data_IF_710587824183
#
_entry.id   IF_710587824183
#
_cell.length_a   1.000
_cell.length_b   1.000
_cell.length_c   1.000
_cell.angle_alpha   90.00
_cell.angle_beta   90.00
_cell.angle_gamma   90.00
#
_symmetry.space_group_name_H-M   'P 1'
#
loop_
_entity.id
_entity.type
_entity.pdbx_description
1 polymer ?
#
# COMPACT_ATOMS: atom_id res chain seq x y z
N UNK A 1 7.27 13.17 -18.38
CA UNK A 1 5.73 13.24 -17.82
C UNK A 1 5.70 12.32 -16.89
N UNK A 2 5.63 12.62 -15.54
CA UNK A 2 5.18 11.67 -14.56
C UNK A 2 4.07 11.90 -14.09
N UNK A 3 3.10 11.26 -14.62
CA UNK A 3 1.84 10.89 -14.18
C UNK A 3 1.29 10.60 -12.79
N UNK A 4 1.68 11.12 -11.92
CA UNK A 4 1.50 10.34 -10.29
C UNK A 4 0.11 11.02 -10.16
N UNK A 5 -0.85 9.79 -9.64
CA UNK A 5 -2.35 10.29 -9.00
C UNK A 5 -2.57 9.35 -7.69
N UNK A 6 -2.00 10.13 -6.83
CA UNK A 6 -2.14 9.68 -5.56
C UNK A 6 -4.23 9.31 -4.95
N UNK A 7 -4.37 9.14 -4.17
CA UNK A 7 -6.01 8.77 -3.76
C UNK A 7 -5.38 8.19 -2.46
N UNK A 8 -6.66 8.79 -1.26
CA UNK A 8 -6.45 8.12 0.05
C UNK A 8 -8.27 8.14 -0.01
N UNK A 9 -8.53 6.38 0.60
CA UNK A 9 -10.31 6.84 1.25
C UNK A 9 -10.14 5.83 2.93
N UNK A 10 -10.60 6.12 3.79
CA UNK A 10 -10.59 5.54 4.85
C UNK A 10 -11.77 4.44 4.85
N UNK A 11 -11.79 3.42 4.53
CA UNK A 11 -12.43 2.44 5.12
C UNK A 11 -12.76 2.86 7.26
N UNK A 12 -14.33 2.41 7.35
CA UNK A 12 -14.42 3.00 9.12
C UNK A 12 -13.33 2.81 9.47
N UNK A 13 -12.34 1.74 9.66
CA UNK A 13 -10.91 1.82 10.78
C UNK A 13 -9.81 1.70 9.94
N UNK A 14 -9.77 1.46 8.37
CA UNK A 14 -7.90 1.34 8.01
C UNK A 14 -8.36 2.59 6.77
N UNK A 15 -7.04 3.20 6.81
CA UNK A 15 -6.65 4.36 5.85
C UNK A 15 -5.81 3.28 4.95
N UNK A 16 -6.10 3.83 3.71
CA UNK A 16 -5.30 3.34 2.38
C UNK A 16 -5.26 4.27 1.75
N UNK A 17 -3.65 4.70 1.55
CA UNK A 17 -3.31 5.03 0.78
C UNK A 17 -2.89 4.39 -0.83
N UNK A 18 -3.38 5.04 -1.93
CA UNK A 18 -2.71 4.23 -3.41
C UNK A 18 -1.97 5.49 -4.03
N UNK A 19 -0.77 4.75 -4.32
CA UNK A 19 0.30 5.70 -5.06
C UNK A 19 0.40 4.63 -6.93
N UNK A 20 -0.47 5.32 -7.76
CA UNK A 20 0.23 4.54 -9.08
C UNK A 20 1.00 5.52 -10.04
N UNK A 21 2.82 4.59 -9.85
CA UNK A 21 3.64 4.74 -10.48
C UNK A 21 3.87 3.87 -11.83
N UNK A 22 4.23 4.91 -12.61
CA UNK A 22 4.73 3.64 -13.67
C UNK A 22 6.58 2.74 -13.34
N UNK A 23 6.85 3.56 -12.23
CA UNK A 23 8.38 3.15 -11.91
C UNK A 23 8.12 3.48 -10.79
N UNK A 24 7.87 2.31 -9.75
CA UNK A 24 7.49 2.75 -8.33
C UNK A 24 8.56 2.49 -7.88
N UNK A 25 9.44 2.23 -7.86
CA UNK A 25 11.07 1.48 -7.31
C UNK A 25 11.70 2.92 -7.02
N UNK A 26 11.67 3.84 -7.98
CA UNK A 26 12.53 4.92 -7.76
C UNK A 26 11.83 5.94 -6.76
N UNK A 27 10.35 6.57 -7.18
CA UNK A 27 10.03 7.26 -6.87
C UNK A 27 9.61 6.92 -4.92
N UNK A 28 9.46 5.32 -4.71
CA UNK A 28 9.15 4.79 -3.53
C UNK A 28 10.51 5.46 -2.42
N UNK A 29 11.49 5.17 -3.24
CA UNK A 29 12.85 5.49 -2.28
C UNK A 29 13.20 6.80 -2.41
N UNK A 30 12.78 7.91 -3.53
CA UNK A 30 13.10 8.57 -3.10
C UNK A 30 12.05 10.09 -2.23
N UNK A 31 10.64 9.57 -1.96
CA UNK A 31 10.05 10.18 -1.54
C UNK A 31 9.12 9.57 -0.60
N UNK A 32 9.51 8.36 0.01
CA UNK A 32 9.67 7.41 1.31
C UNK A 32 8.95 8.38 2.45
N UNK A 33 9.89 9.39 2.96
CA UNK A 33 9.80 10.29 4.11
C UNK A 33 8.83 11.02 3.62
N UNK A 34 8.60 11.83 2.84
CA UNK A 34 7.35 12.35 2.59
C UNK A 34 6.40 11.99 2.89
N UNK A 35 5.80 10.74 2.07
CA UNK A 35 5.01 10.33 1.80
C UNK A 35 4.04 9.43 3.15
N UNK A 36 5.54 8.30 4.39
CA UNK A 36 5.56 8.48 5.47
C UNK A 36 4.97 9.70 6.76
N UNK A 37 5.53 10.85 6.32
CA UNK A 37 5.19 12.18 7.16
C UNK A 37 3.49 12.14 7.01
N UNK A 38 3.01 12.58 5.80
CA UNK A 38 1.63 12.25 5.12
C UNK A 38 1.09 11.44 5.65
N UNK A 39 1.40 9.66 5.47
CA UNK A 39 0.42 9.02 6.40
C UNK A 39 0.42 8.82 7.63
N UNK A 40 1.27 9.14 8.09
CA UNK A 40 1.43 9.02 9.77
C UNK A 40 0.81 10.44 10.40
N UNK A 41 0.65 11.83 9.40
CA UNK A 41 -0.10 12.62 10.13
C UNK A 41 -1.79 12.71 10.47
N UNK A 42 -2.38 11.31 9.18
CA UNK A 42 -3.66 11.74 9.50
C UNK A 42 -4.11 11.01 10.89
N UNK A 43 -3.39 10.76 12.01
CA UNK A 43 -3.25 10.15 13.27
C UNK A 43 -4.32 8.88 13.14
N UNK A 44 -4.39 8.05 12.33
CA UNK A 44 -4.58 6.57 12.39
C UNK A 44 -3.68 5.58 12.48
N UNK A 45 -3.59 5.14 13.11
CA UNK A 45 -2.43 3.81 13.43
C UNK A 45 -2.47 2.55 12.07
N UNK A 46 -3.96 2.46 11.85
CA UNK A 46 -4.16 1.23 10.99
C UNK A 46 -4.22 2.01 9.72
N UNK A 47 -3.13 2.05 8.93
CA UNK A 47 -3.13 2.17 7.17
C UNK A 47 -1.88 1.02 6.64
N UNK A 48 -2.21 1.25 5.11
CA UNK A 48 -1.09 1.16 4.59
C UNK A 48 -0.96 1.41 2.79
N UNK A 49 0.45 1.67 2.50
CA UNK A 49 0.44 2.20 1.03
C UNK A 49 0.40 0.97 0.05
N UNK A 50 -0.03 0.81 -0.94
CA UNK A 50 0.20 0.18 -2.36
C UNK A 50 0.42 0.94 -3.11
N UNK A 51 1.37 0.47 -3.93
CA UNK A 51 1.48 0.79 -5.44
C UNK A 51 1.94 -0.42 -6.63
N UNK A 52 0.73 -0.52 -7.15
CA UNK A 52 1.34 -1.79 -8.51
C UNK A 52 2.28 -1.61 -9.21
N UNK A 53 3.03 -2.42 -9.53
CA UNK A 53 3.69 -2.54 -10.60
C UNK A 53 3.66 -3.18 -11.59
N UNK A 54 3.03 -2.37 -12.64
CA UNK A 54 2.32 -3.47 -13.72
C UNK A 54 3.45 -4.14 -14.50
N UNK A 55 4.31 -3.71 -14.97
CA UNK A 55 5.40 -4.22 -15.35
C UNK A 55 6.13 -5.72 -14.92
N UNK A 56 5.92 -5.40 -13.57
CA UNK A 56 6.59 -6.63 -12.28
C UNK A 56 5.55 -7.46 -12.47
N UNK A 57 3.90 -7.15 -12.36
CA UNK A 57 2.91 -7.89 -12.30
C UNK A 57 2.42 -8.04 -10.71
N UNK A 58 2.93 -7.36 -9.73
CA UNK A 58 3.33 -7.42 -8.08
C UNK A 58 2.58 -5.78 -7.83
N UNK A 59 2.62 -6.05 -6.64
CA UNK A 59 2.06 -5.05 -5.88
C UNK A 59 2.90 -4.44 -4.84
N UNK A 60 4.07 -3.23 -4.90
CA UNK A 60 4.64 -2.77 -3.44
C UNK A 60 3.57 -2.37 -2.03
N UNK A 61 4.20 -3.25 -1.07
CA UNK A 61 3.01 -2.55 0.20
C UNK A 61 3.59 -2.12 1.12
N UNK A 62 3.14 -0.69 1.74
CA UNK A 62 4.19 0.03 2.85
C UNK A 62 3.38 -0.48 4.25
N UNK A 63 3.58 -0.73 5.56
CA UNK A 63 3.01 -0.23 7.01
C UNK A 63 4.27 -0.31 7.89
N UNK A 64 3.71 0.23 8.61
CA UNK A 64 4.60 -0.10 10.26
C UNK A 64 3.80 -0.88 11.17
N UNK A 65 2.61 -1.11 11.26
CA UNK A 65 1.18 -1.62 11.80
C UNK A 65 1.62 -2.69 11.70
N UNK A 66 1.32 -3.79 13.28
CA UNK A 66 1.63 -5.02 12.78
C UNK A 66 0.64 -6.22 12.25
N UNK A 67 -0.72 -5.35 13.00
CA UNK A 67 -1.83 -6.02 12.38
C UNK A 67 -2.62 -6.02 11.08
N UNK A 68 -1.83 -4.88 10.61
CA UNK A 68 -1.98 -4.48 8.71
C UNK A 68 -1.28 -5.51 8.00
N UNK A 69 0.17 -5.69 8.37
CA UNK A 69 0.73 -6.71 7.70
C UNK A 69 -0.07 -7.82 7.96
N UNK A 70 -0.16 -8.44 9.38
CA UNK A 70 -0.33 -9.38 9.40
C UNK A 70 -2.00 -10.02 8.61
N UNK A 71 -2.73 -9.22 8.12
CA UNK A 71 -3.64 -8.55 7.29
C UNK A 71 -3.54 -9.08 5.56
N UNK A 72 -2.60 -7.99 5.40
CA UNK A 72 -2.06 -8.39 3.90
C UNK A 72 -1.71 -9.57 3.73
N UNK A 73 -1.33 -10.03 4.66
CA UNK A 73 -0.06 -11.32 4.72
C UNK A 73 -1.44 -12.57 4.20
N UNK A 74 -2.56 -12.84 4.86
CA UNK A 74 -3.30 -13.14 5.39
C UNK A 74 -4.67 -13.12 3.83
N UNK A 75 -4.81 -11.78 3.57
CA UNK A 75 -5.78 -11.41 2.61
C UNK A 75 -5.39 -11.66 1.38
N UNK A 76 -4.42 -11.14 0.90
CA UNK A 76 -3.73 -11.17 -0.11
C UNK A 76 -2.57 -11.84 -0.41
N UNK A 77 -1.97 -12.45 0.61
CA UNK A 77 -1.04 -13.45 -0.04
C UNK A 77 1.04 -12.38 0.16
N UNK A 78 0.52 -11.49 1.11
CA UNK A 78 1.86 -9.89 0.82
C UNK A 78 2.51 -11.07 1.37
N UNK A 79 4.19 -11.04 1.43
CA UNK A 79 5.24 -11.19 2.07
C UNK A 79 6.10 -10.11 2.71
N UNK A 80 6.12 -9.81 3.35
CA UNK A 80 7.27 -8.59 4.54
C UNK A 80 8.54 -8.94 4.73
N UNK A 81 9.35 -7.93 4.45
CA UNK A 81 10.67 -7.73 4.58
C UNK A 81 11.07 -6.76 5.46
N UNK A 82 10.56 -6.30 6.58
CA UNK A 82 10.57 -5.28 7.44
C UNK A 82 8.94 -4.49 7.39
N UNK A 83 9.27 -3.75 7.12
CA UNK A 83 8.01 -2.63 6.54
C UNK A 83 7.35 -2.20 5.33
N UNK A 84 7.86 -2.74 4.27
CA UNK A 84 7.82 -3.21 2.72
C UNK A 84 7.44 -4.56 2.46
N UNK A 85 5.89 -5.04 2.01
CA UNK A 85 5.42 -5.94 1.50
C UNK A 85 5.31 -5.99 -0.25
N UNK A 86 5.47 -7.11 -0.57
CA UNK A 86 5.50 -7.50 -1.78
C UNK A 86 4.32 -9.17 -2.11
N UNK A 87 3.70 -8.53 -3.23
CA UNK A 87 2.42 -9.71 -3.31
C UNK A 87 3.26 -10.39 -4.87
N UNK A 88 2.72 -12.03 -4.97
CA UNK A 88 3.16 -12.24 -6.10
C UNK A 88 2.16 -12.12 -7.56
N UNK A 89 0.95 -11.57 -6.88
CA UNK A 89 0.30 -11.26 -8.33
C UNK A 89 -0.10 -9.29 -8.15
N UNK A 90 -0.51 -8.99 -9.30
CA UNK A 90 -1.31 -7.51 -8.94
C UNK A 90 -2.50 -7.59 -8.59
N UNK A 91 -2.86 -6.79 -7.89
CA UNK A 91 -3.94 -6.59 -7.08
C UNK A 91 -4.74 -4.95 -7.52
N UNK A 92 -5.44 -4.74 -8.02
CA UNK A 92 -6.15 -3.91 -7.72
C UNK A 92 -6.74 -2.89 -6.34
N UNK A 93 -6.62 -1.62 -6.08
CA UNK A 93 -7.28 -0.92 -5.20
C UNK A 93 -8.65 -1.66 -4.28
N UNK A 94 -9.46 -1.84 -5.44
CA UNK A 94 -10.68 -2.14 -4.92
C UNK A 94 -10.65 -3.60 -4.55
N UNK A 95 -9.92 -4.51 -5.48
CA UNK A 95 -9.69 -6.23 -4.89
C UNK A 95 -9.39 -6.14 -3.44
N UNK A 96 -8.29 -5.04 -2.94
CA UNK A 96 -7.74 -5.41 -1.59
C UNK A 96 -8.57 -5.18 -0.69
N UNK A 97 -9.59 -3.48 -1.32
CA UNK A 97 -10.48 -3.64 -0.20
C UNK A 97 -11.42 -4.35 -0.15
N UNK A 98 -12.08 -5.31 -1.40
CA UNK A 98 -13.10 -6.19 -0.87
C UNK A 98 -12.32 -7.45 -0.04
N UNK A 99 -11.43 -7.72 -0.23
CA UNK A 99 -10.47 -8.70 0.54
C UNK A 99 -10.46 -8.53 2.27
N UNK A 100 -9.91 -7.37 2.37
CA UNK A 100 -9.86 -6.36 3.80
C UNK A 100 -11.22 -6.21 4.33
N UNK A 101 -12.30 -6.00 3.51
CA UNK A 101 -13.61 -6.04 4.40
C UNK A 101 -14.47 -6.66 4.70
N UNK A 102 -14.80 -8.07 3.39
CA UNK A 102 -15.10 -9.33 3.56
C UNK A 102 -15.08 -9.87 4.90
N UNK A 103 -14.69 -9.65 6.28
CA UNK A 103 -14.38 -9.98 7.41
C UNK A 103 -15.54 -10.30 7.98
#
# INVERSE_FOLDING_TARGET
MEDTKGTGEAGKEIVIGQLEFWNSKKFIEGHFKEIQETLESYGKEKWFMTSPSISEGKNYLFTKNLEIKSLLEKKIGAKFNGDIGITDRLWLRKEILQKIQKS
#
